data_IF_276774031572
#
_entry.id   IF_276774031572
#
_cell.length_a   1.000
_cell.length_b   1.000
_cell.length_c   1.000
_cell.angle_alpha   90.00
_cell.angle_beta   90.00
_cell.angle_gamma   90.00
#
_symmetry.space_group_name_H-M   'P 1'
#
loop_
_entity.id
_entity.type
_entity.pdbx_description
1 polymer ?
#
# COMPACT_ATOMS: atom_id res chain seq x y z
N UNK A 1 -28.94 40.62 7.43
CA UNK A 1 -29.19 39.62 7.03
C UNK A 1 -27.75 38.95 7.56
N UNK A 2 -27.83 38.44 8.56
CA UNK A 2 -26.72 37.71 9.27
C UNK A 2 -27.29 35.97 9.46
N UNK A 3 -26.59 35.53 8.62
CA UNK A 3 -26.69 34.10 8.80
C UNK A 3 -26.23 33.49 10.05
N UNK A 4 -26.83 33.17 11.46
CA UNK A 4 -26.23 32.37 12.26
C UNK A 4 -26.32 31.07 12.06
N UNK A 5 -25.06 30.39 11.83
CA UNK A 5 -25.22 29.21 11.85
C UNK A 5 -24.70 28.52 13.22
N UNK A 6 -25.77 28.21 13.61
CA UNK A 6 -26.03 27.38 14.78
C UNK A 6 -24.65 26.15 14.56
N UNK A 7 -23.73 26.13 15.68
CA UNK A 7 -22.71 25.17 16.02
C UNK A 7 -23.59 24.04 15.96
N UNK A 8 -24.10 23.00 15.17
CA UNK A 8 -24.06 21.54 16.20
C UNK A 8 -23.09 21.18 15.94
N UNK A 9 -22.12 20.83 16.67
CA UNK A 9 -21.00 19.30 16.54
C UNK A 9 -21.89 18.61 16.54
N UNK A 10 -22.08 18.02 15.43
CA UNK A 10 -22.94 16.53 15.03
C UNK A 10 -21.22 15.72 15.45
N UNK A 11 -21.30 14.93 16.35
CA UNK A 11 -20.60 14.04 17.19
C UNK A 11 -21.55 12.73 16.40
N UNK A 12 -20.99 12.39 14.71
CA UNK A 12 -21.44 11.37 14.06
C UNK A 12 -20.83 10.59 15.11
N UNK A 13 -21.87 9.35 15.56
CA UNK A 13 -21.33 8.31 16.23
C UNK A 13 -20.76 7.39 14.96
N UNK A 14 -19.55 6.91 15.35
CA UNK A 14 -18.52 6.30 13.84
C UNK A 14 -19.15 5.17 14.26
N UNK A 15 -19.92 4.12 12.95
CA UNK A 15 -20.53 3.02 13.55
C UNK A 15 -19.28 2.29 12.71
N UNK A 16 -18.48 1.87 13.59
CA UNK A 16 -16.91 0.59 13.42
C UNK A 16 -18.00 -0.31 13.08
N UNK A 17 -17.09 -0.58 12.04
CA UNK A 17 -17.66 -2.01 11.18
C UNK A 17 -16.83 -3.05 11.86
N UNK A 18 -17.41 -5.07 12.25
CA UNK A 18 -16.46 -5.54 12.94
C UNK A 18 -14.80 -5.70 12.51
N UNK A 19 -14.21 -7.17 12.56
CA UNK A 19 -13.20 -7.80 11.50
C UNK A 19 -13.58 -7.86 10.27
N UNK A 20 -12.53 -7.45 9.34
CA UNK A 20 -13.35 -7.18 7.83
C UNK A 20 -12.57 -7.61 6.64
N UNK A 21 -13.02 -7.92 5.73
CA UNK A 21 -12.09 -7.71 3.96
C UNK A 21 -12.68 -6.71 3.63
N UNK A 22 -12.01 -6.05 2.71
CA UNK A 22 -12.21 -4.84 1.63
C UNK A 22 -11.89 -5.42 0.37
N UNK A 23 -12.54 -5.40 -0.73
CA UNK A 23 -12.12 -6.05 -1.95
C UNK A 23 -12.20 -4.60 -2.87
N UNK A 24 -10.95 -5.01 -3.45
CA UNK A 24 -10.92 -3.73 -4.64
C UNK A 24 -11.14 -4.69 -5.85
N UNK A 25 -11.83 -3.63 -6.74
CA UNK A 25 -12.07 -4.26 -8.02
C UNK A 25 -11.68 -3.07 -9.06
N UNK A 26 -11.14 -3.42 -9.92
CA UNK A 26 -11.76 -2.14 -11.28
C UNK A 26 -12.00 -2.65 -12.38
N UNK A 27 -12.75 -1.70 -12.82
CA UNK A 27 -13.34 -1.80 -14.06
C UNK A 27 -13.06 -1.23 -15.06
N UNK A 28 -12.67 -2.32 -16.18
CA UNK A 28 -12.08 -1.59 -17.38
C UNK A 28 -12.81 -2.38 -18.54
N UNK A 29 -13.00 -1.33 -19.55
CA UNK A 29 -14.01 -2.28 -21.16
C UNK A 29 -15.37 -2.92 -20.61
N UNK A 30 -16.05 -2.33 -19.67
CA UNK A 30 -16.96 -3.20 -18.89
C UNK A 30 -16.71 -4.29 -18.35
N UNK A 31 -15.92 -4.75 -18.49
CA UNK A 31 -15.49 -5.80 -17.19
C UNK A 31 -14.74 -5.13 -16.28
N UNK A 32 -15.87 -6.34 -14.61
CA UNK A 32 -14.89 -5.71 -13.57
C UNK A 32 -13.73 -7.15 -12.57
N UNK A 33 -12.84 -6.64 -12.26
CA UNK A 33 -11.73 -7.29 -12.31
C UNK A 33 -11.61 -7.21 -10.81
N UNK A 34 -11.19 -8.50 -10.29
CA UNK A 34 -11.16 -8.49 -8.76
C UNK A 34 -9.09 -8.09 -8.31
N UNK A 35 -8.66 -6.99 -7.86
CA UNK A 35 -7.57 -6.55 -7.55
C UNK A 35 -6.81 -7.00 -6.42
N UNK A 36 -7.10 -6.31 -5.36
CA UNK A 36 -6.42 -6.49 -3.99
C UNK A 36 -7.75 -6.96 -3.13
N UNK A 37 -6.52 -6.61 -1.91
CA UNK A 37 -7.89 -7.24 -0.73
C UNK A 37 -6.94 -6.38 0.60
N UNK A 38 -7.98 -5.92 1.44
CA UNK A 38 -7.07 -5.01 2.53
C UNK A 38 -8.10 -5.83 3.65
N UNK A 39 -7.54 -6.72 4.74
CA UNK A 39 -7.95 -7.45 5.60
C UNK A 39 -7.76 -6.62 7.39
N UNK A 40 -8.90 -6.21 7.48
CA UNK A 40 -8.28 -5.55 9.30
C UNK A 40 -8.40 -6.45 10.39
N UNK A 41 -7.05 -6.42 11.05
CA UNK A 41 -7.11 -6.66 12.07
C UNK A 41 -7.34 -6.40 13.27
N UNK A 42 -7.58 -7.14 14.53
CA UNK A 42 -8.16 -6.78 15.71
C UNK A 42 -7.62 -5.60 16.43
N UNK A 43 -6.31 -5.49 16.36
CA UNK A 43 -5.28 -4.34 16.98
C UNK A 43 -5.12 -3.50 16.45
N UNK A 44 -6.23 -3.26 15.39
CA UNK A 44 -5.71 -1.56 14.28
C UNK A 44 -4.45 -2.14 13.49
N UNK A 45 -3.94 -2.67 13.50
CA UNK A 45 -3.16 -3.37 12.46
C UNK A 45 -4.05 -3.76 10.96
N UNK A 46 -3.45 -3.98 10.16
CA UNK A 46 -3.96 -4.39 8.72
C UNK A 46 -3.20 -5.03 7.62
N UNK A 47 -3.67 -5.94 6.99
CA UNK A 47 -2.73 -6.91 5.71
C UNK A 47 -3.28 -6.22 4.62
N UNK A 48 -2.57 -6.10 3.24
CA UNK A 48 -2.71 -5.72 2.15
C UNK A 48 -1.85 -7.20 1.20
N UNK A 49 -3.17 -7.30 0.44
CA UNK A 49 -3.16 -8.77 -0.04
C UNK A 49 -3.42 -8.37 -1.81
N UNK A 50 -2.95 -8.82 -3.22
CA UNK A 50 -3.15 -9.12 -4.15
C UNK A 50 -3.14 -10.56 -4.63
N UNK A 51 -4.58 -11.01 -4.14
CA UNK A 51 -4.87 -12.86 -3.89
C UNK A 51 -5.62 -13.06 -5.54
N UNK A 52 -5.49 -12.06 -6.27
CA UNK A 52 -6.55 -12.40 -7.31
C UNK A 52 -5.67 -12.43 -8.24
N UNK A 53 -3.94 -12.32 -8.45
CA UNK A 53 -2.81 -12.30 -9.61
C UNK A 53 -2.33 -13.49 -9.76
N UNK A 54 -2.54 -14.47 -10.46
CA UNK A 54 -1.99 -15.30 -10.50
C UNK A 54 -0.14 -16.03 -10.02
N UNK A 55 0.51 -15.19 -9.96
CA UNK A 55 1.57 -15.31 -9.57
C UNK A 55 1.53 -15.76 -7.55
N UNK A 56 2.26 -16.44 -7.53
CA UNK A 56 2.78 -16.98 -6.03
C UNK A 56 3.95 -16.63 -5.58
N UNK A 57 5.01 -16.19 -6.88
CA UNK A 57 6.38 -16.05 -6.66
C UNK A 57 6.46 -14.63 -7.42
N UNK A 58 7.72 -14.12 -6.50
CA UNK A 58 7.84 -12.73 -6.75
C UNK A 58 9.40 -12.58 -5.90
N UNK A 59 9.86 -11.21 -6.09
CA UNK A 59 11.26 -10.48 -5.53
C UNK A 59 10.53 -9.75 -4.55
N UNK A 60 11.43 -10.19 -3.37
CA UNK A 60 10.89 -8.45 -2.28
C UNK A 60 12.21 -8.18 -2.61
N UNK A 61 12.53 -6.63 -2.57
CA UNK A 61 13.28 -5.96 -2.25
C UNK A 61 13.64 -5.32 -1.30
N UNK A 62 14.28 -4.70 -0.60
CA UNK A 62 14.63 -3.16 0.44
C UNK A 62 15.31 -2.34 -0.15
N UNK A 63 15.01 -0.93 -0.45
CA UNK A 63 16.34 -0.04 -0.97
C UNK A 63 16.14 1.19 -0.92
N UNK A 64 17.12 2.23 -0.52
CA UNK A 64 17.34 3.48 0.20
C UNK A 64 16.33 4.49 -0.90
N UNK A 65 15.40 5.45 -0.27
CA UNK A 65 14.98 6.53 -1.09
C UNK A 65 15.66 7.72 -0.43
N UNK A 66 15.42 8.67 -1.00
CA UNK A 66 15.80 10.46 -0.83
C UNK A 66 14.81 11.09 -1.83
N UNK A 67 14.08 11.20 -0.80
CA UNK A 67 12.72 12.10 -1.74
C UNK A 67 13.41 13.22 -1.73
N UNK A 68 14.34 13.79 -1.69
CA UNK A 68 14.56 15.33 -2.34
C UNK A 68 15.70 15.31 -3.75
N UNK A 69 15.85 13.91 -4.08
CA UNK A 69 16.51 13.47 -5.57
C UNK A 69 16.65 11.82 -5.82
N UNK A 70 15.16 11.82 -6.13
CA UNK A 70 14.54 11.16 -6.99
C UNK A 70 15.12 11.08 -8.13
N UNK A 71 16.01 10.78 -8.83
CA UNK A 71 16.78 10.48 -9.73
C UNK A 71 15.94 8.63 -9.87
N UNK A 72 16.65 7.85 -11.07
CA UNK A 72 15.92 6.35 -11.55
C UNK A 72 16.66 5.54 -10.12
N UNK A 73 15.46 4.23 -9.42
CA UNK A 73 16.17 3.71 -8.72
C UNK A 73 16.78 2.80 -9.62
N UNK A 74 17.74 2.71 -9.72
CA UNK A 74 19.06 1.84 -10.39
C UNK A 74 18.42 0.21 -9.29
N UNK A 75 18.76 -0.96 -10.05
CA UNK A 75 19.06 -2.41 -9.40
C UNK A 75 19.99 -2.22 -8.36
N UNK A 76 21.67 -1.49 -8.47
CA UNK A 76 22.58 -1.48 -7.82
C UNK A 76 22.58 -1.18 -6.37
N UNK A 77 21.29 -0.46 -6.65
CA UNK A 77 20.41 0.74 -4.83
C UNK A 77 20.00 -0.35 -3.96
N UNK A 78 19.58 -1.82 -3.94
CA UNK A 78 19.57 -2.86 -3.94
C UNK A 78 19.89 -2.92 -2.34
N UNK A 79 19.59 -2.63 -1.26
CA UNK A 79 20.09 -2.99 -0.11
C UNK A 79 20.31 -4.40 -0.02
N UNK A 80 18.44 -4.97 0.34
CA UNK A 80 18.20 -6.47 0.30
C UNK A 80 17.24 -6.92 -0.87
N UNK A 81 17.50 -8.11 -1.27
CA UNK A 81 16.32 -8.25 -2.06
C UNK A 81 16.72 -9.92 -1.87
N UNK A 82 15.12 -10.73 -2.02
CA UNK A 82 15.23 -11.88 -1.87
C UNK A 82 14.14 -12.63 -2.95
N UNK A 83 13.97 -13.59 -2.94
CA UNK A 83 12.92 -14.61 -3.66
C UNK A 83 12.17 -14.81 -2.82
N UNK A 84 10.67 -14.34 -3.13
CA UNK A 84 9.73 -15.33 -2.50
C UNK A 84 8.68 -16.47 -2.41
N UNK A 85 9.30 -17.85 -1.70
CA UNK A 85 8.56 -18.81 -2.58
C UNK A 85 6.99 -18.84 -2.33
N UNK A 86 6.34 -17.65 -2.02
CA UNK A 86 5.01 -17.85 -1.93
C UNK A 86 4.18 -16.52 -2.21
N UNK A 87 2.96 -16.57 -2.61
CA UNK A 87 2.35 -14.77 -2.47
C UNK A 87 3.16 -13.98 -1.38
N UNK A 88 3.29 -12.97 -1.30
CA UNK A 88 3.87 -11.58 -0.67
C UNK A 88 2.47 -11.54 -0.04
N UNK A 89 2.32 -11.37 1.42
CA UNK A 89 1.14 -9.87 1.74
C UNK A 89 2.22 -9.32 2.76
N UNK A 90 1.45 -7.83 2.35
CA UNK A 90 2.24 -6.88 3.30
C UNK A 90 1.27 -6.57 4.29
N UNK A 91 2.17 -7.02 5.70
CA UNK A 91 1.27 -6.81 6.95
C UNK A 91 1.70 -5.41 7.58
N UNK A 92 1.00 -4.14 7.86
CA UNK A 92 0.96 -3.24 8.88
C UNK A 92 0.41 -3.29 9.85
N UNK A 93 1.51 -3.28 11.11
CA UNK A 93 0.92 -2.95 12.78
C UNK A 93 0.70 -1.33 12.96
N UNK A 94 -0.35 -1.88 13.60
CA UNK A 94 -0.81 -0.50 14.62
C UNK A 94 0.82 0.31 15.37
N UNK A 95 1.62 -0.29 15.80
CA UNK A 95 3.11 0.08 16.33
C UNK A 95 3.50 0.14 15.46
N UNK A 96 3.42 0.52 13.93
CA UNK A 96 4.31 1.14 12.77
C UNK A 96 5.56 -0.24 12.39
N UNK A 97 5.53 -1.37 12.96
CA UNK A 97 6.11 -3.14 12.33
C UNK A 97 5.70 -3.12 10.86
N UNK A 98 5.97 -2.82 10.37
CA UNK A 98 6.32 -3.53 8.49
C UNK A 98 7.04 -4.46 8.11
N UNK A 99 5.94 -5.55 7.85
CA UNK A 99 6.87 -6.56 7.22
C UNK A 99 6.34 -7.62 5.90
N UNK A 100 6.92 -8.39 4.84
CA UNK A 100 6.08 -8.69 4.16
C UNK A 100 5.96 -9.97 4.75
N UNK A 101 4.88 -11.49 4.64
CA UNK A 101 4.34 -12.19 5.10
C UNK A 101 3.89 -13.05 4.27
N UNK A 102 3.86 -14.77 4.53
CA UNK A 102 3.17 -15.88 3.35
C UNK A 102 3.95 -17.05 3.92
N UNK A 103 3.34 -17.96 3.16
CA UNK A 103 3.79 -19.15 3.31
C UNK A 103 5.52 -19.14 2.93
N UNK A 104 6.18 -19.64 3.68
CA UNK A 104 8.00 -19.70 3.46
C UNK A 104 8.31 -18.57 3.22
N UNK A 105 7.69 -17.28 4.15
CA UNK A 105 8.29 -15.88 4.41
C UNK A 105 8.57 -15.88 5.90
N UNK A 106 9.85 -15.75 6.27
CA UNK A 106 10.49 -15.32 7.43
C UNK A 106 9.98 -14.46 8.07
N UNK A 107 9.14 -14.10 8.80
CA UNK A 107 8.31 -12.96 9.38
C UNK A 107 8.73 -12.99 11.24
N UNK A 108 8.31 -11.50 11.79
CA UNK A 108 8.32 -11.31 13.18
C UNK A 108 9.71 -10.72 13.66
N UNK A 109 9.80 -10.53 15.27
CA UNK A 109 10.71 -9.86 15.73
C UNK A 109 11.54 -10.99 16.34
N UNK A 110 12.73 -11.31 16.47
CA UNK A 110 13.68 -12.12 17.75
C UNK A 110 13.35 -11.93 18.75
N UNK A 111 13.16 -13.06 19.52
CA UNK A 111 12.05 -12.82 21.10
C UNK A 111 13.55 -12.61 21.34
N UNK A 112 15.03 -12.26 21.65
CA UNK A 112 16.13 -12.79 22.52
C UNK A 112 16.65 -11.08 21.82
N UNK A 113 17.13 -10.78 20.40
CA UNK A 113 17.73 -9.80 19.96
C UNK A 113 16.88 -8.35 20.15
N UNK A 114 15.71 -8.82 19.89
CA UNK A 114 14.86 -7.52 19.20
C UNK A 114 14.61 -6.87 17.65
N UNK A 115 15.40 -7.96 17.19
CA UNK A 115 16.20 -7.64 15.33
C UNK A 115 14.33 -8.58 15.03
N UNK A 116 14.28 -7.18 13.83
CA UNK A 116 13.46 -7.67 12.57
C UNK A 116 13.56 -8.95 12.07
N UNK A 117 13.17 -9.97 12.24
CA UNK A 117 13.17 -11.74 10.71
C UNK A 117 13.04 -11.43 9.49
N UNK A 118 14.32 -11.75 8.81
CA UNK A 118 13.57 -11.85 7.46
C UNK A 118 13.79 -9.93 6.74
N UNK A 119 12.09 -10.21 6.10
CA UNK A 119 12.63 -8.16 5.37
C UNK A 119 11.72 -7.46 6.05
N UNK A 120 11.78 -6.77 6.97
CA UNK A 120 10.96 -5.81 7.41
C UNK A 120 11.69 -4.22 7.53
N UNK A 121 10.68 -3.41 8.69
CA UNK A 121 11.34 -2.01 8.81
C UNK A 121 9.80 -1.32 9.83
N UNK A 122 11.22 -0.92 10.67
CA UNK A 122 10.02 -0.02 11.80
C UNK A 122 9.10 1.91 11.18
N UNK A 123 8.43 1.70 10.54
CA UNK A 123 7.81 2.56 10.42
C UNK A 123 7.36 3.58 11.64
N UNK A 124 6.70 4.61 11.22
CA UNK A 124 5.85 5.13 12.44
C UNK A 124 4.73 4.37 13.02
N UNK A 125 4.44 4.86 13.97
CA UNK A 125 3.27 4.26 14.28
C UNK A 125 2.02 4.72 13.34
N UNK A 126 0.92 4.26 13.33
CA UNK A 126 -0.44 4.30 12.52
C UNK A 126 -1.49 5.57 12.77
N UNK A 127 -1.00 5.85 14.54
CA UNK A 127 -1.79 7.20 14.83
C UNK A 127 -0.93 7.96 14.41
N UNK A 128 0.30 8.16 13.73
CA UNK A 128 0.99 9.01 14.10
C UNK A 128 1.95 9.04 12.56
N UNK A 129 1.17 8.46 11.25
CA UNK A 129 1.84 7.63 10.73
C UNK A 129 2.82 8.75 9.80
N UNK A 130 4.11 8.80 8.76
CA UNK A 130 4.97 8.99 7.73
C UNK A 130 3.76 10.00 6.70
N UNK A 131 3.40 10.86 6.91
CA UNK A 131 2.43 12.10 5.92
C UNK A 131 3.37 12.37 4.75
N UNK A 132 4.57 12.16 4.47
CA UNK A 132 5.07 12.51 3.18
C UNK A 132 5.04 11.49 2.08
N UNK A 133 4.20 10.69 2.30
CA UNK A 133 3.92 9.26 1.30
C UNK A 133 3.03 8.13 2.20
N UNK A 134 2.38 7.31 1.08
CA UNK A 134 1.31 6.18 1.05
C UNK A 134 1.82 5.75 2.33
N UNK A 135 0.97 5.16 2.83
CA UNK A 135 1.15 4.11 4.16
C UNK A 135 1.48 2.62 3.53
N UNK A 136 0.75 2.27 2.20
CA UNK A 136 0.93 1.14 1.26
C UNK A 136 0.70 1.39 -0.31
N UNK A 137 1.03 1.23 -1.49
CA UNK A 137 0.61 1.17 -2.99
C UNK A 137 1.03 -0.18 -3.08
N UNK A 138 -0.50 -0.99 -3.98
CA UNK A 138 -0.65 -1.43 -4.59
C UNK A 138 -0.39 -1.15 -6.09
N UNK A 139 0.17 -1.25 -6.69
CA UNK A 139 0.37 -1.19 -8.30
C UNK A 139 -0.09 -2.80 -9.32
N UNK A 140 -1.20 -2.57 -10.51
CA UNK A 140 -1.29 -3.66 -11.10
C UNK A 140 -1.44 -3.32 -12.45
N UNK A 141 -0.89 -4.16 -13.55
CA UNK A 141 -1.15 -3.91 -14.79
C UNK A 141 -2.01 -5.41 -15.13
N UNK A 142 -1.82 -5.56 -16.68
CA UNK A 142 -2.86 -6.63 -17.57
C UNK A 142 -3.80 -7.42 -16.42
N UNK A 143 -4.48 -6.41 -16.05
CA UNK A 143 -5.79 -6.91 -15.46
C UNK A 143 -6.90 -8.03 -16.44
N UNK A 144 -6.67 -7.44 -17.55
CA UNK A 144 -7.53 -8.58 -18.53
C UNK A 144 -7.33 -10.01 -18.64
N UNK A 145 -5.67 -10.25 -18.42
CA UNK A 145 -4.94 -11.31 -18.96
C UNK A 145 -4.78 -12.20 -17.70
N UNK A 146 -4.25 -11.43 -16.67
CA UNK A 146 -3.77 -11.97 -15.06
C UNK A 146 -4.92 -11.83 -14.19
N UNK A 147 -5.97 -11.15 -14.18
CA UNK A 147 -6.76 -10.83 -13.11
C UNK A 147 -8.09 -11.70 -12.96
N UNK A 148 -8.53 -12.03 -11.80
CA UNK A 148 -9.67 -12.77 -11.72
C UNK A 148 -11.03 -11.87 -12.31
N UNK A 149 -11.95 -12.19 -12.91
CA UNK A 149 -13.23 -11.21 -13.25
C UNK A 149 -13.92 -11.62 -11.96
N UNK A 150 -14.91 -10.41 -11.70
CA UNK A 150 -15.95 -10.57 -10.20
C UNK A 150 -17.09 -11.06 -11.39
N UNK A 151 -17.62 -11.90 -10.58
CA UNK A 151 -18.81 -13.18 -11.06
C UNK A 151 -20.30 -12.43 -10.34
N UNK A 152 -19.73 -11.67 -9.38
CA UNK A 152 -20.54 -11.46 -8.04
C UNK A 152 -19.81 -9.48 -7.62
N UNK A 153 -21.00 -9.20 -7.21
CA UNK A 153 -20.84 -7.95 -6.15
C UNK A 153 -20.69 -7.97 -4.60
N UNK A 154 -19.74 -7.77 -4.42
CA UNK A 154 -19.62 -7.71 -2.97
C UNK A 154 -20.03 -6.86 -2.31
N UNK A 155 -20.65 -7.04 -1.21
CA UNK A 155 -21.27 -5.33 -0.06
C UNK A 155 -20.09 -4.57 0.33
N UNK A 156 -18.63 -5.21 0.46
CA UNK A 156 -17.33 -4.24 1.01
C UNK A 156 -16.48 -4.53 -0.39
N UNK A 157 -16.96 -4.24 -1.34
CA UNK A 157 -16.43 -4.08 -2.33
C UNK A 157 -16.42 -2.63 -3.13
N UNK A 158 -14.70 -1.91 -3.01
CA UNK A 158 -14.28 -0.88 -3.52
C UNK A 158 -13.53 -0.97 -5.12
N UNK A 159 -15.52 -0.25 -5.45
CA UNK A 159 -14.87 -0.64 -6.68
C UNK A 159 -14.05 0.98 -7.63
N UNK A 160 -13.64 0.92 -8.90
CA UNK A 160 -12.49 1.74 -9.83
C UNK A 160 -12.72 1.76 -10.89
N UNK A 161 -13.57 2.71 -11.37
CA UNK A 161 -13.30 2.54 -13.34
C UNK A 161 -12.54 3.50 -13.78
N UNK A 162 -11.43 2.79 -14.79
CA UNK A 162 -10.61 3.76 -15.43
C UNK A 162 -11.06 4.68 -16.21
N UNK A 163 -12.54 4.76 -16.35
CA UNK A 163 -13.20 6.19 -17.20
C UNK A 163 -13.09 7.41 -15.86
N UNK A 164 -12.94 7.09 -14.10
CA UNK A 164 -12.50 8.34 -13.56
C UNK A 164 -11.61 8.98 -13.92
N UNK A 165 -10.72 8.15 -14.74
CA UNK A 165 -8.89 8.96 -14.50
C UNK A 165 -8.82 9.66 -15.87
N UNK A 166 -9.73 9.81 -16.73
CA UNK A 166 -9.75 10.16 -18.07
C UNK A 166 -9.56 11.79 -17.91
N UNK A 167 -10.71 11.91 -16.64
CA UNK A 167 -10.81 13.71 -16.93
C UNK A 167 -9.74 14.19 -16.58
N UNK A 168 -9.14 15.08 -17.59
CA UNK A 168 -8.03 16.18 -17.53
C UNK A 168 -7.03 15.77 -18.05
N UNK A 169 -6.75 14.66 -18.71
CA UNK A 169 -6.06 14.08 -19.60
C UNK A 169 -6.15 14.15 -21.39
N UNK A 170 -5.24 14.44 -22.22
CA UNK A 170 -4.90 14.21 -23.11
C UNK A 170 -5.74 13.04 -23.46
N UNK A 171 -6.00 12.38 -24.25
CA UNK A 171 -6.38 11.25 -25.24
C UNK A 171 -5.07 10.13 -25.14
N UNK A 172 -4.16 11.14 -25.63
CA UNK A 172 -3.10 10.38 -26.51
C UNK A 172 -2.23 9.86 -24.88
N UNK A 173 -2.45 10.86 -24.18
CA UNK A 173 -1.94 10.24 -22.63
C UNK A 173 -2.08 9.29 -22.02
N UNK A 174 -3.97 9.60 -22.13
CA UNK A 174 -4.00 7.72 -21.58
C UNK A 174 -4.15 6.55 -22.01
N UNK A 175 -3.84 6.74 -23.73
CA UNK A 175 -3.53 5.31 -24.33
C UNK A 175 -2.18 4.90 -23.65
N UNK A 176 -1.31 5.73 -23.15
CA UNK A 176 -0.16 5.06 -22.51
C UNK A 176 -0.04 4.87 -21.17
N UNK A 177 -1.43 4.83 -20.61
CA UNK A 177 -1.78 4.29 -19.30
C UNK A 177 -2.07 3.13 -19.13
N UNK A 178 -0.57 2.16 -18.47
CA UNK A 178 -0.81 0.60 -18.55
C UNK A 178 -0.31 0.04 -16.86
N UNK A 179 -0.77 1.14 -15.86
CA UNK A 179 -0.96 0.46 -14.77
C UNK A 179 -1.50 1.32 -13.48
N UNK A 180 -2.65 0.50 -13.12
CA UNK A 180 -3.43 0.69 -11.71
C UNK A 180 -2.91 1.05 -10.47
N UNK A 181 -2.87 2.01 -9.69
CA UNK A 181 -2.13 2.32 -8.75
C UNK A 181 -2.67 2.92 -8.17
N UNK A 182 -3.26 2.15 -6.80
CA UNK A 182 -4.16 2.45 -5.47
C UNK A 182 -2.78 2.35 -4.49
N UNK A 183 -3.29 4.13 -3.72
CA UNK A 183 -2.27 4.54 -2.23
C UNK A 183 -3.56 4.25 -1.57
N UNK A 184 -2.84 3.93 -0.42
CA UNK A 184 -3.81 3.96 0.52
C UNK A 184 -2.62 5.07 1.77
N UNK A 185 -3.78 5.45 2.40
CA UNK A 185 -2.88 6.43 3.07
C UNK A 185 -3.92 6.64 4.43
N UNK A 186 -2.93 6.29 5.44
CA UNK A 186 -3.60 6.12 7.18
C UNK A 186 -3.88 7.36 7.43
N UNK A 187 -4.93 8.03 8.13
CA UNK A 187 -5.00 9.14 8.44
C UNK A 187 -5.68 9.63 9.88
N UNK A 188 -5.08 9.95 10.99
CA UNK A 188 -5.61 10.09 12.22
C UNK A 188 -6.84 10.69 12.22
N UNK A 189 -7.52 10.95 12.20
CA UNK A 189 -8.51 11.71 13.43
C UNK A 189 -8.12 13.25 13.90
N UNK A 190 -6.96 13.02 14.60
CA UNK A 190 -6.22 14.26 15.36
C UNK A 190 -5.63 14.71 14.14
N UNK A 191 -5.34 14.74 13.22
CA UNK A 191 -4.63 15.35 11.57
C UNK A 191 -5.72 15.52 10.92
N UNK A 192 -6.87 15.24 10.59
CA UNK A 192 -7.86 15.40 9.57
C UNK A 192 -8.54 17.13 9.99
N UNK A 193 -8.27 17.90 8.89
CA UNK A 193 -9.21 19.49 9.21
C UNK A 193 -10.11 19.38 9.76
N UNK A 194 -11.01 19.69 10.30
CA UNK A 194 -12.56 20.40 11.01
C UNK A 194 -13.19 20.31 10.08
N UNK A 195 -12.93 21.23 8.62
CA UNK A 195 -13.24 20.94 7.58
C UNK A 195 -13.30 19.55 6.83
N UNK A 196 -12.66 18.62 6.94
CA UNK A 196 -12.16 17.12 6.25
C UNK A 196 -14.18 16.59 7.13
N UNK A 197 -14.63 16.73 6.21
CA UNK A 197 -16.09 15.61 6.12
C UNK A 197 -16.15 14.56 5.77
N UNK A 198 -15.89 13.38 6.23
CA UNK A 198 -16.24 12.21 5.72
C UNK A 198 -17.79 12.59 5.59
N UNK A 199 -17.85 11.58 3.93
CA UNK A 199 -19.79 11.97 3.40
C UNK A 199 -19.85 10.47 2.84
N UNK A 200 -21.26 10.20 2.83
CA UNK A 200 -21.62 9.09 2.18
C UNK A 200 -21.55 9.26 1.02
N UNK A 201 -21.35 8.67 -0.38
CA UNK A 201 -21.71 9.04 -1.89
C UNK A 201 -22.18 7.17 -2.29
N UNK A 202 -22.72 6.96 -3.48
CA UNK A 202 -23.80 6.18 -4.15
C UNK A 202 -22.48 4.18 -3.82
N UNK A 203 -21.22 4.97 -4.12
CA UNK A 203 -20.32 4.05 -4.01
C UNK A 203 -19.28 4.09 -2.71
N UNK A 204 -20.04 3.92 -1.65
CA UNK A 204 -19.56 3.81 -0.14
C UNK A 204 -19.15 5.57 0.42
N UNK A 205 -18.73 5.09 1.59
CA UNK A 205 -18.12 6.57 2.83
C UNK A 205 -16.59 6.94 1.81
N UNK A 206 -16.99 8.62 2.09
CA UNK A 206 -15.37 9.13 0.70
C UNK A 206 -15.28 10.16 1.88
N UNK A 207 -13.80 10.83 2.12
CA UNK A 207 -13.46 11.86 2.56
C UNK A 207 -13.17 12.84 1.60
N UNK A 208 -12.99 13.95 1.53
CA UNK A 208 -12.21 15.17 1.02
C UNK A 208 -10.92 15.22 2.35
N UNK A 209 -9.59 15.06 1.77
CA UNK A 209 -8.19 14.91 2.07
C UNK A 209 -7.59 15.68 1.33
N UNK A 210 -6.57 16.84 2.42
CA UNK A 210 -5.37 17.72 1.41
C UNK A 210 -4.03 16.95 1.93
N UNK A 211 -3.74 16.57 0.59
CA UNK A 211 -2.62 15.53 0.63
C UNK A 211 -1.10 16.37 0.26
N UNK A 212 0.43 15.98 0.49
CA UNK A 212 1.78 16.69 -0.30
C UNK A 212 1.18 16.18 -1.46
N UNK A 213 1.54 16.62 -2.92
CA UNK A 213 1.85 16.42 -3.60
C UNK A 213 3.17 16.75 -4.76
N UNK A 214 4.16 16.09 -3.91
CA UNK A 214 5.34 17.36 -4.44
C UNK A 214 5.78 18.73 -3.90
N UNK A 215 5.26 19.89 -3.98
CA UNK A 215 5.83 20.91 -3.44
C UNK A 215 4.24 21.73 -2.86
N UNK A 216 3.69 21.18 -3.98
CA UNK A 216 1.81 21.63 -3.61
C UNK A 216 0.88 21.19 -2.44
N UNK A 217 -0.06 21.16 -2.39
CA UNK A 217 -0.80 20.70 -1.58
C UNK A 217 -1.94 20.15 -2.67
N UNK A 218 -2.82 18.70 -2.89
CA UNK A 218 -3.94 18.38 -3.41
C UNK A 218 -5.09 18.25 -2.47
N UNK A 219 -6.62 18.63 -2.28
CA UNK A 219 -7.18 18.29 -2.40
C UNK A 219 -7.96 17.45 -3.03
N UNK A 220 -8.64 15.86 -2.84
CA UNK A 220 -8.68 14.60 -3.72
C UNK A 220 -10.21 13.96 -2.86
N UNK A 221 -10.79 13.80 -3.02
CA UNK A 221 -11.95 12.67 -2.60
C UNK A 221 -11.52 11.31 -3.06
N UNK A 222 -11.22 10.94 -1.46
CA UNK A 222 -10.67 9.20 -1.57
C UNK A 222 -11.76 8.14 -0.72
N UNK A 223 -11.87 7.10 -1.32
CA UNK A 223 -12.76 6.04 -0.60
C UNK A 223 -12.05 5.96 1.03
N UNK A 224 -12.77 5.56 1.92
CA UNK A 224 -12.08 5.51 3.59
C UNK A 224 -12.73 4.35 3.61
N UNK A 225 -11.55 3.53 4.58
CA UNK A 225 -12.09 1.99 5.46
C UNK A 225 -11.64 2.97 6.96
N UNK A 226 -12.85 2.58 7.96
CA UNK A 226 -12.39 2.62 9.24
C UNK A 226 -11.80 1.77 10.34
N UNK A 227 -10.14 2.59 10.41
CA UNK A 227 -9.85 1.57 11.52
C UNK A 227 -10.82 1.38 12.68
N UNK A 228 -10.90 0.00 13.81
CA UNK A 228 -11.88 0.26 14.38
C UNK A 228 -10.77 0.28 15.91
N UNK A 229 -9.60 0.08 15.98
CA UNK A 229 -8.93 0.07 17.45
C UNK A 229 -8.31 0.78 17.28
N UNK A 230 -8.06 1.26 16.34
CA UNK A 230 -7.03 2.88 16.78
C UNK A 230 -7.97 3.77 15.74
N UNK A 231 -7.84 5.16 16.14
CA UNK A 231 -9.15 6.31 15.73
C UNK A 231 -8.17 7.24 14.06
N UNK A 232 -8.35 5.92 13.44
CA UNK A 232 -7.76 6.48 12.20
C UNK A 232 -9.00 5.73 11.13
N UNK A 233 -8.46 6.50 9.76
CA UNK A 233 -9.39 5.62 8.67
C UNK A 233 -7.78 5.62 7.53
N UNK A 234 -8.01 4.50 6.62
CA UNK A 234 -7.46 3.91 5.60
C UNK A 234 -8.22 5.24 4.55
N UNK A 235 -7.86 5.96 4.16
CA UNK A 235 -7.74 7.02 2.63
C UNK A 235 -7.46 6.46 1.39
N UNK A 236 -7.96 5.76 0.48
CA UNK A 236 -7.54 5.03 -0.41
C UNK A 236 -8.01 6.20 -2.27
N UNK A 237 -6.57 6.54 -2.70
CA UNK A 237 -6.77 7.08 -3.38
C UNK A 237 -5.81 6.42 -4.81
N UNK A 238 -6.72 5.76 -5.99
CA UNK A 238 -6.25 5.54 -7.10
C UNK A 238 -5.87 6.39 -8.18
N UNK A 239 -4.93 6.16 -8.70
CA UNK A 239 -4.28 6.50 -9.88
C UNK A 239 -4.56 5.62 -11.07
N UNK A 240 -3.96 5.84 -12.18
CA UNK A 240 -3.54 5.70 -13.79
C UNK A 240 -2.41 5.97 -13.86
N UNK A 241 -0.88 4.99 -14.41
CA UNK A 241 0.61 6.04 -14.57
C UNK A 241 0.42 4.60 -15.51
N UNK A 242 1.59 4.92 -16.43
CA UNK A 242 2.67 4.79 -16.93
C UNK A 242 3.34 3.98 -16.00
N UNK A 243 3.84 2.67 -15.90
CA UNK A 243 4.97 1.90 -15.48
C UNK A 243 5.82 1.00 -16.73
N UNK A 244 7.24 1.32 -16.72
CA UNK A 244 8.13 -0.14 -17.47
C UNK A 244 7.91 -1.64 -17.21
N UNK A 245 6.85 -2.15 -16.04
CA UNK A 245 7.06 -3.12 -15.45
C UNK A 245 5.54 -3.58 -16.62
N UNK A 246 4.33 -2.38 -16.62
CA UNK A 246 3.10 -2.61 -17.26
C UNK A 246 4.01 -2.82 -19.16
N UNK A 247 4.75 -2.19 -19.18
CA UNK A 247 5.31 -2.26 -20.87
C UNK A 247 5.83 -3.41 -20.91
N UNK A 248 6.68 -4.57 -19.65
CA UNK A 248 7.68 -5.05 -20.37
C UNK A 248 7.03 -6.66 -19.99
N UNK A 249 6.16 -6.87 -19.35
CA UNK A 249 5.18 -7.65 -18.18
C UNK A 249 3.83 -7.96 -19.15
N UNK A 250 3.71 -8.42 -19.59
CA UNK A 250 2.15 -8.92 -20.27
C UNK A 250 0.97 -8.75 -19.12
N UNK A 251 1.49 -9.28 -17.47
CA UNK A 251 0.53 -8.81 -16.30
C UNK A 251 1.44 -8.94 -14.88
N UNK A 252 1.24 -8.42 -14.02
CA UNK A 252 1.61 -8.59 -12.60
C UNK A 252 1.11 -7.15 -11.66
N UNK A 253 2.18 -7.36 -10.53
CA UNK A 253 1.88 -6.09 -9.73
C UNK A 253 2.95 -6.30 -8.55
N UNK A 254 3.02 -4.42 -7.93
CA UNK A 254 3.78 -4.32 -7.33
C UNK A 254 3.17 -4.02 -5.74
N UNK A 255 3.72 -4.66 -4.84
CA UNK A 255 3.12 -3.97 -3.33
C UNK A 255 3.98 -3.55 -2.91
N UNK A 256 4.01 -2.17 -1.87
CA UNK A 256 4.60 -1.33 -1.04
C UNK A 256 4.78 -1.03 -0.07
N UNK A 257 5.83 -0.98 0.61
CA UNK A 257 5.66 -0.76 2.35
C UNK A 257 5.46 1.22 2.42
N UNK A 258 5.39 1.48 3.40
CA UNK A 258 5.67 2.56 3.98
C UNK A 258 7.19 2.73 4.43
N UNK A 259 8.02 4.08 4.14
CA UNK A 259 9.19 4.28 4.55
C UNK A 259 9.90 4.43 6.23
N UNK A 260 10.61 3.75 6.39
CA UNK A 260 11.65 3.91 7.63
C UNK A 260 12.59 4.78 7.44
N UNK A 261 12.44 5.91 8.41
CA UNK A 261 13.87 7.15 8.32
C UNK A 261 15.00 6.19 8.62
N UNK A 262 16.30 6.36 7.86
CA UNK A 262 17.33 6.02 7.82
C UNK A 262 17.74 6.78 9.28
N UNK A 263 18.57 5.75 10.25
CA UNK A 263 19.15 6.75 11.13
C UNK A 263 20.32 7.12 11.10
N UNK A 264 20.82 7.67 10.09
CA UNK A 264 22.33 8.54 9.70
C UNK A 264 21.67 9.74 9.80
N UNK A 265 20.13 9.84 9.59
CA UNK A 265 19.53 11.21 9.28
C UNK A 265 19.92 12.07 8.13
N UNK A 266 20.37 11.68 7.17
CA UNK A 266 20.90 12.15 5.96
C UNK A 266 19.72 12.57 4.94
N UNK A 267 18.75 12.13 5.38
CA UNK A 267 17.45 12.41 4.31
C UNK A 267 16.89 11.16 3.84
N UNK A 268 17.78 9.77 3.80
CA UNK A 268 17.47 8.38 3.33
C UNK A 268 16.81 8.12 4.12
N UNK A 269 15.64 7.19 3.59
CA UNK A 269 14.33 6.59 3.72
C UNK A 269 14.54 5.18 3.00
N UNK A 270 14.45 3.96 3.80
CA UNK A 270 13.92 2.50 3.47
C UNK A 270 12.62 2.27 3.29
N UNK A 271 12.33 1.66 1.67
CA UNK A 271 10.93 1.25 1.21
C UNK A 271 11.52 -0.33 1.01
N UNK A 272 10.20 -0.87 0.80
CA UNK A 272 10.11 -2.38 0.67
C UNK A 272 9.17 -2.62 -0.46
N UNK A 273 9.68 -3.50 -1.41
CA UNK A 273 8.27 -3.75 -2.72
C UNK A 273 8.43 -5.37 -2.65
N UNK A 274 7.40 -6.08 -3.06
CA UNK A 274 7.42 -7.25 -3.48
C UNK A 274 6.40 -6.95 -5.32
N UNK A 275 7.34 -7.45 -5.68
CA UNK A 275 7.56 -7.30 -7.42
C UNK A 275 7.05 -8.76 -7.58
N UNK A 276 5.72 -8.81 -8.24
CA UNK A 276 5.33 -10.48 -9.07
C UNK A 276 5.31 -9.99 -10.90
N UNK A 277 5.55 -10.47 -11.67
CA UNK A 277 6.41 -11.57 -11.78
C UNK A 277 7.82 -11.39 -11.51
N UNK A 278 8.64 -12.22 -10.83
CA UNK A 278 10.35 -12.25 -10.16
C UNK A 278 11.05 -11.61 -11.81
N UNK A 279 11.49 -10.57 -11.53
CA UNK A 279 12.41 -9.72 -12.29
C UNK A 279 13.97 -9.84 -12.39
N UNK A 280 14.25 -10.70 -11.07
CA UNK A 280 15.57 -10.74 -10.96
C UNK A 280 16.12 -12.00 -11.55
N UNK A 281 15.18 -12.78 -12.59
CA UNK A 281 15.49 -14.04 -13.06
C UNK A 281 16.35 -15.21 -12.08
N UNK A 282 15.59 -15.54 -11.24
CA UNK A 282 16.40 -15.82 -9.65
C UNK A 282 17.50 -15.86 -9.05
N UNK A 283 17.98 -14.39 -9.48
CA UNK A 283 19.41 -13.91 -9.21
C UNK A 283 19.62 -13.80 -7.40
N UNK A 284 18.48 -13.55 -6.89
CA UNK A 284 18.09 -13.21 -5.31
C UNK A 284 18.25 -14.89 -4.73
N UNK A 285 18.49 -14.23 -3.21
CA UNK A 285 18.91 -15.59 -2.15
C UNK A 285 17.41 -15.63 -1.73
N UNK A 286 16.95 -16.82 -0.97
CA UNK A 286 15.55 -17.22 -1.22
C UNK A 286 15.09 -16.72 0.53
N UNK A 287 13.54 -15.73 0.47
CA UNK A 287 13.51 -15.48 1.82
C UNK A 287 13.77 -16.46 3.17
N UNK A 288 13.55 -17.79 2.62
CA UNK A 288 13.96 -18.64 3.94
C UNK A 288 15.46 -19.06 3.98
N UNK A 289 16.41 -18.07 3.61
CA UNK A 289 17.76 -18.15 3.79
C UNK A 289 17.75 -17.53 5.31
N UNK A 290 18.51 -18.26 6.50
CA UNK A 290 18.76 -17.95 7.60
C UNK A 290 19.73 -18.02 7.54
N UNK A 291 20.97 -16.83 7.26
CA UNK A 291 22.52 -16.81 7.08
C UNK A 291 23.06 -17.52 7.70
N UNK A 292 24.05 -18.61 7.86
CA UNK A 292 24.77 -18.83 8.81
C UNK A 292 25.18 -18.19 9.83
N UNK A 293 25.05 -18.62 10.85
CA UNK A 293 25.67 -17.96 11.98
C UNK A 293 26.96 -17.80 12.14
N UNK A 294 27.94 -17.11 11.66
CA UNK A 294 28.87 -16.90 11.57
C UNK A 294 29.50 -16.67 13.17
N UNK A 295 29.22 -17.73 14.38
CA UNK A 295 30.01 -17.98 15.68
C UNK A 295 31.30 -17.72 15.46
N UNK A 296 31.96 -15.63 15.71
CA UNK A 296 32.91 -15.47 15.67
C UNK A 296 33.60 -16.14 16.71
N UNK A 297 34.33 -16.92 16.53
CA UNK A 297 34.86 -18.05 17.22
C UNK A 297 35.36 -17.24 18.87
N UNK A 298 34.55 -17.97 19.85
CA UNK A 298 35.39 -17.28 20.91
C UNK A 298 36.11 -19.08 21.02
N UNK A 299 37.65 -19.21 21.63
CA UNK A 299 38.08 -20.41 21.68
C UNK A 299 37.62 -20.84 23.22
N UNK A 300 37.15 -22.07 23.53
CA UNK A 300 37.34 -22.63 24.88
C UNK A 300 38.51 -22.94 24.46
#
# INVERSE_FOLDING_TARGET
>A
MSWMISKALIFIKYRMSGKGTFRIFAKEDGVTYKVSAIHLLNDGSFKVDVPYCPYEKGAIVKFPVRYADVEEIHSDSFIKAAISSARPQLSIHASGFVQFSGKGIISGIDSITGEIKGLGLQSKPLNRPVWSGPTFSISCWGLKIGFKIAKDIDEKGIFYDKEMFKNGLPLEAIQCLNTLTIEGWVLPFSDLNPESKIFSSDAGEMILASMPLGKNIVVRPMRVIRLKSIPCIIGLLPSYRFTDFGSRYEFGFILSSPGEKSSANDGTWYVMHAICPDFGNGQYPSLNYVPEMKIQGGRI
#
